data_IF_772553292897
#
_entry.id   IF_772553292897
#
_cell.length_a   1.000
_cell.length_b   1.000
_cell.length_c   1.000
_cell.angle_alpha   90.00
_cell.angle_beta   90.00
_cell.angle_gamma   90.00
#
_symmetry.space_group_name_H-M   'P 1'
#
loop_
_entity.id
_entity.type
_entity.pdbx_description
1 polymer ?
#
# COMPACT_ATOMS: atom_id res chain seq x y z
N UNK A 1 1.53 6.22 -18.07
CA UNK A 1 1.75 5.02 -17.46
C UNK A 1 2.80 5.24 -16.27
N UNK A 2 2.45 4.48 -14.87
CA UNK A 2 3.47 5.19 -13.60
C UNK A 2 4.32 3.80 -13.29
N UNK A 3 5.00 4.20 -13.11
CA UNK A 3 6.63 2.98 -12.73
C UNK A 3 5.80 1.92 -11.38
N UNK A 4 4.43 2.97 -10.53
CA UNK A 4 4.40 2.08 -9.63
C UNK A 4 3.21 1.08 -9.75
N UNK A 5 2.38 1.65 -10.79
CA UNK A 5 1.31 0.78 -11.39
C UNK A 5 2.38 -1.04 -11.71
N UNK A 6 3.23 -0.25 -12.70
CA UNK A 6 3.90 -1.94 -13.00
C UNK A 6 4.33 -2.71 -11.46
N UNK A 7 5.52 -1.85 -10.98
CA UNK A 7 5.81 -2.84 -9.71
C UNK A 7 4.81 -3.20 -8.53
N UNK A 8 3.38 -2.34 -8.22
CA UNK A 8 2.51 -3.14 -7.67
C UNK A 8 1.75 -4.02 -8.33
N UNK A 9 1.57 -4.08 -9.71
CA UNK A 9 0.61 -5.12 -10.22
C UNK A 9 1.90 -6.66 -10.60
N UNK A 10 2.94 -6.31 -10.99
CA UNK A 10 3.88 -7.59 -10.72
C UNK A 10 4.35 -8.21 -9.25
N UNK A 11 4.01 -7.12 -7.81
CA UNK A 11 4.11 -7.46 -7.06
C UNK A 11 2.64 -8.71 -6.58
N UNK A 12 1.58 -7.84 -7.15
CA UNK A 12 0.23 -8.34 -6.11
C UNK A 12 0.66 -9.78 -7.35
N UNK A 13 1.03 -10.12 -8.34
CA UNK A 13 0.62 -11.25 -9.36
C UNK A 13 1.86 -12.50 -8.40
N UNK A 14 2.66 -12.30 -7.82
CA UNK A 14 3.99 -13.26 -6.92
C UNK A 14 3.13 -13.17 -5.68
N UNK A 15 1.98 -12.13 -4.97
CA UNK A 15 1.97 -12.68 -4.00
C UNK A 15 1.93 -11.77 -2.95
N UNK A 16 2.88 -10.49 -3.28
CA UNK A 16 3.55 -9.97 -2.45
C UNK A 16 2.56 -8.76 -1.79
N UNK A 17 1.10 -8.62 -2.05
CA UNK A 17 0.36 -7.92 -1.67
C UNK A 17 -0.74 -8.09 -1.49
N UNK A 18 -1.28 -6.96 0.11
CA UNK A 18 -2.23 -7.62 1.45
C UNK A 18 -2.94 -6.42 0.53
N UNK A 19 -4.88 -7.03 0.35
CA UNK A 19 -5.43 -5.69 -0.62
C UNK A 19 -6.73 -5.73 0.38
N UNK A 20 -6.79 -4.42 1.19
CA UNK A 20 -8.24 -4.58 2.36
C UNK A 20 -8.16 -3.57 3.35
N UNK A 21 -8.69 -2.96 4.08
CA UNK A 21 -8.40 -2.32 5.52
C UNK A 21 -8.11 -3.98 6.39
N UNK A 22 -9.33 -4.63 6.08
CA UNK A 22 -9.65 -5.67 7.01
C UNK A 22 -8.29 -6.88 6.93
N UNK A 23 -8.27 -7.26 5.95
CA UNK A 23 -7.16 -8.22 5.34
C UNK A 23 -5.60 -7.57 6.29
N UNK A 24 -5.58 -6.45 6.29
CA UNK A 24 -4.50 -5.93 6.80
C UNK A 24 -4.21 -5.92 8.37
N UNK A 25 -5.70 -5.60 9.13
CA UNK A 25 -5.70 -5.36 10.39
C UNK A 25 -5.29 -6.73 10.73
N UNK A 26 -5.88 -7.68 9.99
CA UNK A 26 -5.45 -9.20 10.35
C UNK A 26 -4.52 -10.22 9.86
N UNK A 27 -3.79 -9.58 9.64
CA UNK A 27 -2.17 -10.29 8.65
C UNK A 27 -1.25 -9.95 9.82
N UNK A 28 -0.99 -11.12 10.05
CA UNK A 28 0.27 -11.71 11.00
C UNK A 28 1.50 -11.50 11.05
N UNK A 29 2.05 -11.27 9.70
CA UNK A 29 3.49 -11.59 8.52
C UNK A 29 4.14 -10.02 8.70
N UNK A 30 5.09 -10.08 8.93
CA UNK A 30 5.63 -8.31 8.39
C UNK A 30 5.32 -8.03 7.45
N UNK A 31 4.50 -6.85 7.18
CA UNK A 31 4.35 -5.97 6.00
C UNK A 31 5.32 -4.91 6.14
N UNK A 32 6.02 -4.53 4.82
CA UNK A 32 7.31 -3.40 4.74
C UNK A 32 6.57 -2.12 4.08
N UNK A 33 5.38 -2.05 3.90
CA UNK A 33 4.48 -0.95 3.59
C UNK A 33 3.29 -0.70 3.63
N UNK A 34 2.64 0.10 3.28
CA UNK A 34 1.07 0.10 3.44
C UNK A 34 1.10 1.57 2.87
N UNK A 35 0.13 1.31 1.83
CA UNK A 35 -0.48 2.49 1.10
C UNK A 35 -1.56 2.42 1.27
N UNK A 36 -2.26 3.57 1.18
CA UNK A 36 -3.14 4.53 1.34
C UNK A 36 -3.20 5.34 0.36
N UNK A 37 -5.20 5.32 -0.63
CA UNK A 37 -5.54 6.60 -1.31
C UNK A 37 -5.52 7.86 -0.44
N UNK A 38 -5.34 8.95 -1.19
CA UNK A 38 -5.59 10.56 -0.80
C UNK A 38 -7.13 10.32 -0.51
N UNK A 39 -7.96 9.38 -1.36
CA UNK A 39 -9.34 10.00 -0.89
C UNK A 39 -9.80 9.25 0.32
N UNK A 40 -9.10 8.82 0.93
CA UNK A 40 -9.75 7.18 2.11
C UNK A 40 -10.19 8.94 3.14
N UNK A 41 -11.25 8.09 3.76
CA UNK A 41 -12.31 8.42 4.74
C UNK A 41 -11.45 8.43 5.94
N UNK A 42 -11.81 9.24 6.92
CA UNK A 42 -11.43 10.03 8.10
C UNK A 42 -11.34 8.28 8.66
N UNK A 43 -11.98 7.76 8.74
CA UNK A 43 -11.66 6.06 9.69
C UNK A 43 -10.94 5.37 9.49
N UNK A 44 -10.59 5.09 7.44
CA UNK A 44 -9.44 4.38 7.48
C UNK A 44 -8.14 5.12 7.75
N UNK A 45 -8.09 6.39 7.53
CA UNK A 45 -6.99 7.07 7.57
C UNK A 45 -6.38 6.81 8.83
N UNK A 46 -7.25 7.15 9.97
CA UNK A 46 -7.49 6.88 11.28
C UNK A 46 -6.67 5.18 11.57
N UNK A 47 -7.33 4.15 11.03
CA UNK A 47 -6.81 3.05 11.16
C UNK A 47 -5.29 2.48 10.70
N UNK A 48 -4.80 3.47 9.25
CA UNK A 48 -4.09 3.41 8.85
C UNK A 48 -2.46 3.82 9.30
N UNK A 49 -2.86 4.88 10.32
CA UNK A 49 -1.86 5.22 11.05
C UNK A 49 -1.61 4.77 11.91
N UNK A 50 -3.00 4.38 12.64
CA UNK A 50 -2.61 3.33 14.04
C UNK A 50 -1.89 1.98 13.69
N UNK A 51 -2.11 1.33 12.72
CA UNK A 51 -1.42 0.24 12.05
C UNK A 51 -0.15 0.64 11.73
N UNK A 52 0.30 1.70 10.98
CA UNK A 52 2.06 1.94 10.80
C UNK A 52 2.94 2.23 11.74
N UNK A 53 1.72 3.17 13.12
CA UNK A 53 2.59 3.36 14.11
C UNK A 53 2.80 2.20 14.98
N UNK A 54 1.81 1.08 15.19
CA UNK A 54 1.94 -0.13 16.44
C UNK A 54 2.47 -1.07 15.42
N UNK A 55 3.01 -1.33 14.45
CA UNK A 55 3.74 -1.82 13.82
C UNK A 55 5.11 -1.20 13.04
N UNK A 56 5.25 -0.31 13.31
CA UNK A 56 6.17 0.62 12.58
C UNK A 56 6.64 0.17 10.93
N UNK A 57 5.55 0.32 10.04
CA UNK A 57 5.41 0.31 9.25
C UNK A 57 5.26 1.33 8.29
N UNK A 58 6.37 2.36 7.26
CA UNK A 58 6.07 3.32 6.67
C UNK A 58 4.61 2.90 5.80
N UNK A 59 4.02 4.08 6.26
CA UNK A 59 2.68 4.35 5.30
C UNK A 59 2.62 6.00 4.55
N UNK A 60 2.59 5.44 3.08
CA UNK A 60 2.33 6.12 1.99
C UNK A 60 0.74 6.98 1.45
N UNK A 61 1.12 7.99 1.28
CA UNK A 61 -0.55 8.25 0.45
C UNK A 61 -0.43 8.03 -1.23
N UNK A 62 -1.17 7.44 -2.00
CA UNK A 62 -0.78 8.15 -3.23
C UNK A 62 -2.23 8.18 -3.94
N UNK A 63 -2.09 8.97 -5.00
CA UNK A 63 -3.75 9.28 -5.54
C UNK A 63 -4.22 8.09 -6.32
N UNK A 64 -5.62 7.80 -6.51
CA UNK A 64 -6.41 7.07 -7.24
C UNK A 64 -5.40 5.84 -7.13
N UNK A 65 -5.41 5.32 -6.12
CA UNK A 65 -4.69 4.10 -5.81
C UNK A 65 -5.71 2.66 -6.19
N UNK A 66 -6.71 2.56 -6.49
CA UNK A 66 -7.85 1.53 -7.20
C UNK A 66 -7.60 1.82 -8.83
N UNK A 67 -6.88 2.76 -8.97
CA UNK A 67 -6.88 2.78 -10.84
C UNK A 67 -5.42 2.11 -10.92
N UNK A 68 -4.36 2.35 -9.90
CA UNK A 68 -2.79 2.06 -10.38
C UNK A 68 -2.51 0.52 -9.94
N UNK A 69 -4.20 -0.32 -9.06
CA UNK A 69 -3.74 -1.44 -8.83
C UNK A 69 -5.11 -2.22 -9.82
N UNK A 70 -5.82 -1.69 -10.78
CA UNK A 70 -7.01 -2.24 -11.39
C UNK A 70 -7.68 -2.63 -10.12
N UNK A 71 -8.64 -2.02 -9.14
CA UNK A 71 -9.24 -2.64 -8.44
C UNK A 71 -10.12 -1.31 -7.73
N UNK A 72 -11.34 -0.48 -8.49
CA UNK A 72 -11.65 0.46 -8.44
C UNK A 72 -12.14 1.13 -6.78
N UNK A 73 -12.52 -0.11 -6.32
CA UNK A 73 -12.93 0.46 -4.77
C UNK A 73 -11.66 0.26 -3.12
N UNK A 74 -10.39 -0.25 -3.89
CA UNK A 74 -8.74 -0.52 -3.12
C UNK A 74 -8.41 0.91 -2.35
N UNK A 75 -8.47 1.58 -1.43
CA UNK A 75 -8.35 2.31 -0.83
C UNK A 75 -6.96 2.20 0.07
N UNK A 76 -6.70 1.04 0.52
CA UNK A 76 -5.55 0.47 1.08
C UNK A 76 -4.86 -0.90 1.00
N UNK A 77 -3.78 -1.01 1.14
CA UNK A 77 -2.94 -2.35 0.26
C UNK A 77 -1.23 -2.47 1.71
N UNK A 78 -1.27 -3.40 1.81
CA UNK A 78 0.07 -3.11 2.16
C UNK A 78 1.04 -4.55 1.28
N UNK A 79 3.11 -4.26 1.44
CA UNK A 79 3.06 -5.09 0.85
C UNK A 79 4.23 -5.86 1.61
N UNK A 80 4.48 -6.78 1.35
CA UNK A 80 4.48 -7.96 2.65
C UNK A 80 6.48 -8.55 1.70
N UNK A 81 6.70 -7.73 0.79
CA UNK A 81 8.15 -7.95 0.22
C UNK A 81 9.19 -6.71 0.63
N UNK A 82 10.31 -7.09 0.98
CA UNK A 82 11.43 -5.56 1.20
C UNK A 82 11.80 -5.26 -0.22
N UNK A 83 12.31 -5.83 -0.81
CA UNK A 83 12.78 -5.28 -2.49
C UNK A 83 11.62 -4.26 -3.01
N UNK A 84 10.58 -4.53 -3.05
CA UNK A 84 9.09 -4.30 -3.80
C UNK A 84 8.53 -2.89 -3.02
N UNK A 85 8.86 -3.25 -1.86
CA UNK A 85 8.78 -1.70 -1.23
C UNK A 85 9.70 -0.85 -0.98
N UNK A 86 11.15 -1.50 -1.00
CA UNK A 86 12.00 -0.13 -1.28
C UNK A 86 11.91 0.17 -2.86
N UNK A 87 11.48 -0.24 -3.33
CA UNK A 87 11.16 0.44 -5.00
C UNK A 87 10.25 1.23 -4.81
N UNK A 88 9.00 1.09 -4.41
CA UNK A 88 8.52 1.90 -4.67
C UNK A 88 8.08 2.81 -3.64
N UNK A 89 8.63 3.08 -2.50
CA UNK A 89 9.00 4.21 -1.81
C UNK A 89 10.17 4.90 -2.19
N UNK A 90 10.75 4.81 -3.13
CA UNK A 90 11.92 4.91 -3.90
C UNK A 90 10.78 6.25 -4.73
N UNK A 91 10.84 5.52 -5.49
CA UNK A 91 9.66 6.24 -6.23
C UNK A 91 8.72 7.23 -6.16
N UNK A 92 8.12 6.95 -4.92
CA UNK A 92 7.02 7.96 -4.50
C UNK A 92 8.08 9.10 -4.24
N UNK A 93 9.15 9.05 -3.39
CA UNK A 93 9.75 10.21 -3.10
C UNK A 93 10.59 10.74 -4.05
N UNK A 94 10.62 10.57 -5.29
CA UNK A 94 11.08 11.07 -6.28
C UNK A 94 10.27 11.71 -6.87
N UNK A 95 9.13 11.74 -6.61
CA UNK A 95 7.68 12.64 -7.46
C UNK A 95 7.33 12.14 -8.58
N UNK A 96 7.24 10.61 -8.30
CA UNK A 96 6.61 9.99 -9.27
C UNK A 96 4.93 10.32 -9.58
#
# INVERSE_FOLDING_TARGET
MTKISGLISIARKAGYVVIGQDNLSEHKQKLYLLLMCKSAGNSLVREMKHLSNERQIPLLEVEELGKLIGIDKCKALGVKNKAFSDKIIKIIKEGE
#
